data_IF_218869724090
#
_entry.id   IF_218869724090
#
_cell.length_a   1.000
_cell.length_b   1.000
_cell.length_c   1.000
_cell.angle_alpha   90.00
_cell.angle_beta   90.00
_cell.angle_gamma   90.00
#
_symmetry.space_group_name_H-M   'P 1'
#
loop_
_entity.id
_entity.type
_entity.pdbx_description
1 polymer ?
#
# COMPACT_ATOMS: atom_id res chain seq x y z
N UNK A 1 -18.56 4.47 -10.44
CA UNK A 1 -17.19 5.71 -9.79
C UNK A 1 -16.55 6.01 -10.25
N UNK A 2 -15.77 7.31 -10.54
CA UNK A 2 -14.58 7.89 -11.13
C UNK A 2 -13.91 8.41 -10.02
N UNK A 3 -12.41 8.94 -10.67
CA UNK A 3 -11.62 9.19 -9.69
C UNK A 3 -10.84 9.76 -10.55
N UNK A 4 -10.38 10.95 -9.85
CA UNK A 4 -9.11 12.21 -10.87
C UNK A 4 -8.12 11.53 -11.07
N UNK A 5 -7.16 11.43 -11.88
CA UNK A 5 -5.67 11.08 -11.77
C UNK A 5 -5.14 11.83 -12.81
N UNK A 6 -4.08 12.27 -12.08
CA UNK A 6 -2.93 13.42 -12.85
C UNK A 6 -2.08 12.20 -13.37
N UNK A 7 -1.45 11.45 -14.21
CA UNK A 7 -0.10 10.86 -14.73
C UNK A 7 0.38 11.84 -15.35
N UNK A 8 1.59 12.24 -14.61
CA UNK A 8 3.20 12.67 -14.82
C UNK A 8 4.30 11.51 -15.32
N UNK A 9 4.53 10.71 -15.46
CA UNK A 9 4.48 8.95 -15.65
C UNK A 9 5.06 8.82 -17.50
N UNK A 10 5.51 8.58 -18.01
CA UNK A 10 5.58 7.60 -19.26
C UNK A 10 4.77 6.54 -19.62
N UNK A 11 4.11 5.64 -17.89
CA UNK A 11 3.71 4.82 -18.26
C UNK A 11 1.85 4.52 -18.42
N UNK A 12 1.22 3.91 -18.68
CA UNK A 12 -0.13 3.48 -18.47
C UNK A 12 -0.64 3.52 -17.20
N UNK A 13 -1.93 4.01 -17.00
CA UNK A 13 -2.68 4.13 -16.15
C UNK A 13 -3.21 2.75 -15.20
N UNK A 14 -2.50 2.98 -13.46
CA UNK A 14 -3.09 1.93 -13.27
C UNK A 14 -4.61 1.13 -13.92
N UNK A 15 -4.41 0.58 -14.29
CA UNK A 15 -5.98 -0.54 -14.60
C UNK A 15 -6.36 -2.01 -14.02
N UNK A 16 -7.52 -2.72 -13.54
CA UNK A 16 -7.92 -4.22 -13.38
C UNK A 16 -7.38 -4.64 -14.22
N UNK A 17 -6.28 -6.04 -13.92
CA UNK A 17 -6.31 -6.83 -14.83
C UNK A 17 -7.76 -7.93 -15.10
N UNK A 18 -8.27 -7.85 -14.42
CA UNK A 18 -9.63 -8.99 -14.36
C UNK A 18 -11.15 -7.77 -13.68
N UNK A 19 -11.96 -8.60 -14.37
CA UNK A 19 -13.58 -8.08 -14.23
C UNK A 19 -13.47 -8.29 -12.25
N UNK A 20 -12.61 -9.17 -11.53
CA UNK A 20 -12.88 -9.39 -9.70
C UNK A 20 -11.56 -8.89 -9.41
N UNK A 21 -10.78 -8.28 -10.41
CA UNK A 21 -9.44 -7.60 -9.18
C UNK A 21 -9.83 -6.68 -8.51
N UNK A 22 -9.01 -6.65 -7.28
CA UNK A 22 -9.58 -5.22 -6.22
C UNK A 22 -8.37 -4.50 -6.21
N UNK A 23 -7.32 -4.79 -6.87
CA UNK A 23 -5.55 -3.96 -7.03
C UNK A 23 -5.71 -3.30 -8.08
N UNK A 24 -4.84 -2.49 -8.38
CA UNK A 24 -4.27 -2.36 -9.85
C UNK A 24 -2.84 -1.88 -9.73
N UNK A 25 -1.90 -2.68 -10.57
CA UNK A 25 -0.54 -1.92 -10.36
C UNK A 25 -0.01 -0.61 -10.01
N UNK A 26 0.80 -0.20 -9.78
CA UNK A 26 2.07 0.58 -9.82
C UNK A 26 3.24 0.45 -10.01
N UNK A 27 3.60 1.21 -11.07
CA UNK A 27 5.10 1.16 -11.78
C UNK A 27 5.88 2.18 -11.03
N UNK A 28 7.14 1.91 -11.00
CA UNK A 28 8.24 2.54 -10.68
C UNK A 28 8.48 3.95 -11.80
N UNK A 29 8.64 5.14 -11.66
CA UNK A 29 8.96 6.25 -12.45
C UNK A 29 9.60 6.39 -11.96
N UNK A 30 11.45 6.37 -12.48
CA UNK A 30 12.46 6.63 -12.02
C UNK A 30 13.50 6.98 -13.43
N UNK A 31 14.32 7.74 -13.08
CA UNK A 31 15.04 8.17 -14.17
C UNK A 31 16.29 7.17 -14.58
N UNK A 32 16.85 6.60 -13.07
CA UNK A 32 18.11 5.85 -13.14
C UNK A 32 17.67 4.44 -12.24
N UNK A 33 18.08 3.32 -12.69
CA UNK A 33 17.73 1.94 -11.43
C UNK A 33 18.48 1.89 -10.51
N UNK A 34 17.27 1.67 -9.47
CA UNK A 34 17.65 1.68 -8.15
C UNK A 34 18.40 0.46 -7.49
N UNK A 35 19.47 0.30 -6.86
CA UNK A 35 20.04 -0.96 -6.32
C UNK A 35 19.30 -0.97 -4.44
N UNK A 36 18.51 -1.85 -4.54
CA UNK A 36 17.94 -1.81 -2.89
C UNK A 36 18.70 -2.92 -2.17
N UNK A 37 19.73 -2.45 -1.33
CA UNK A 37 20.37 -3.78 -0.55
C UNK A 37 19.69 -4.61 0.38
N UNK A 38 19.79 -5.35 0.92
CA UNK A 38 19.32 -6.35 2.32
C UNK A 38 19.26 -5.21 2.86
N UNK A 39 17.98 -5.24 3.98
CA UNK A 39 17.50 -4.43 5.05
C UNK A 39 17.37 -2.86 4.12
N UNK A 40 17.65 -2.21 3.42
CA UNK A 40 17.46 -0.75 2.86
C UNK A 40 16.13 -0.75 2.82
N UNK A 41 15.72 0.62 2.45
CA UNK A 41 14.16 0.97 1.91
C UNK A 41 14.90 2.20 1.44
N UNK A 42 13.18 2.78 0.11
CA UNK A 42 13.57 4.02 -0.60
C UNK A 42 12.25 4.23 -1.08
N UNK A 43 11.81 5.03 -1.04
CA UNK A 43 10.54 5.33 -1.50
C UNK A 43 10.86 5.89 -3.40
N UNK A 44 9.96 4.90 -4.14
CA UNK A 44 10.14 4.75 -5.25
C UNK A 44 8.76 5.67 -5.85
N UNK A 45 8.93 7.05 -7.15
CA UNK A 45 8.15 7.68 -6.95
C UNK A 45 7.31 6.69 -8.86
N UNK A 46 6.17 7.15 -8.32
CA UNK A 46 5.09 6.66 -9.61
C UNK A 46 4.48 8.00 -10.37
N UNK A 47 4.88 8.86 -10.50
CA UNK A 47 4.40 10.03 -11.44
C UNK A 47 2.80 10.26 -11.28
N UNK A 48 2.10 9.87 -10.39
CA UNK A 48 0.49 9.46 -10.26
C UNK A 48 0.37 10.22 -9.36
N UNK A 49 -0.67 11.30 -9.32
CA UNK A 49 -1.81 12.23 -8.40
C UNK A 49 -2.90 11.71 -8.59
N UNK A 50 -3.69 11.78 -7.29
CA UNK A 50 -5.17 11.18 -7.33
C UNK A 50 -6.07 12.01 -6.39
N UNK A 51 -7.37 12.15 -6.73
CA UNK A 51 -8.51 13.11 -5.69
C UNK A 51 -9.38 12.10 -5.52
N UNK A 52 -9.48 11.57 -4.23
CA UNK A 52 -9.70 10.68 -4.22
C UNK A 52 -11.72 11.26 -3.67
N UNK A 53 -13.14 10.89 -3.51
CA UNK A 53 -14.36 11.49 -3.01
C UNK A 53 -13.74 10.94 -1.59
N UNK A 54 -14.36 11.88 -1.02
CA UNK A 54 -14.61 11.75 1.05
C UNK A 54 -15.41 10.55 0.82
N UNK A 55 -14.95 9.65 2.37
CA UNK A 55 -15.44 8.28 2.61
C UNK A 55 -14.63 7.41 1.85
N UNK A 56 -13.66 7.78 1.15
CA UNK A 56 -12.54 6.77 0.13
C UNK A 56 -11.24 6.87 0.68
N UNK A 57 -10.44 5.95 0.57
CA UNK A 57 -8.85 6.06 1.09
C UNK A 57 -8.35 5.00 -0.10
N UNK A 58 -7.18 5.72 -0.90
CA UNK A 58 -6.54 4.62 -1.40
C UNK A 58 -5.08 3.59 -0.81
N UNK A 59 -4.98 2.76 -0.74
CA UNK A 59 -4.53 1.53 -0.02
C UNK A 59 -2.95 1.56 -1.39
N UNK A 60 -1.92 1.34 -0.48
CA UNK A 60 -0.78 1.27 -1.52
C UNK A 60 -0.62 -0.57 -0.52
N UNK A 61 -0.36 -1.18 -1.46
CA UNK A 61 0.04 -2.67 -0.88
C UNK A 61 0.79 -3.52 -1.64
N UNK A 62 1.87 -4.55 -0.89
CA UNK A 62 2.43 -5.54 -1.64
C UNK A 62 2.44 -6.29 -2.67
N UNK A 63 3.08 -6.51 -3.37
CA UNK A 63 2.77 -7.51 -4.59
C UNK A 63 3.30 -8.57 -3.97
N UNK A 64 2.54 -10.11 -4.19
CA UNK A 64 2.29 -11.13 -3.49
C UNK A 64 3.89 -12.10 -4.25
N UNK A 65 3.55 -11.54 -5.74
CA UNK A 65 5.45 -12.01 -6.17
C UNK A 65 6.40 -11.53 -5.70
N UNK A 66 6.39 -10.12 -5.76
CA UNK A 66 8.27 -10.19 -5.06
C UNK A 66 7.90 -10.12 -3.96
N UNK A 67 7.07 -10.23 -2.77
CA UNK A 67 7.01 -10.27 -1.35
C UNK A 67 7.41 -12.05 -1.15
N UNK A 68 7.21 -12.71 -2.06
CA UNK A 68 7.27 -14.51 -1.77
C UNK A 68 8.53 -14.83 -2.54
N UNK A 69 9.19 -14.17 -3.88
CA UNK A 69 10.25 -14.63 -4.61
C UNK A 69 11.43 -13.90 -4.44
N UNK A 70 10.80 -12.23 -3.90
CA UNK A 70 12.56 -11.59 -4.20
C UNK A 70 12.42 -11.00 -2.50
N UNK A 71 11.77 -11.26 -1.70
CA UNK A 71 11.61 -10.38 -0.32
C UNK A 71 11.09 -9.17 -0.03
N UNK A 72 11.06 -8.47 -0.91
CA UNK A 72 10.27 -6.82 -1.47
C UNK A 72 9.02 -6.97 -1.04
N UNK A 73 8.71 -5.63 -0.08
CA UNK A 73 7.72 -5.59 0.07
C UNK A 73 7.36 -3.65 0.73
N UNK A 74 6.18 -3.75 0.87
CA UNK A 74 5.58 -1.87 1.05
C UNK A 74 5.94 -1.83 2.72
N UNK A 75 7.17 -1.22 3.28
CA UNK A 75 7.23 -0.98 4.50
C UNK A 75 6.36 -0.56 5.43
N UNK A 76 5.59 0.10 4.97
CA UNK A 76 4.46 0.86 5.52
C UNK A 76 3.21 0.38 5.79
N UNK A 77 2.85 -1.41 4.67
CA UNK A 77 1.79 -2.13 4.33
C UNK A 77 0.59 -2.28 5.12
N UNK A 78 -0.63 -1.85 5.08
CA UNK A 78 -0.95 -1.13 3.74
C UNK A 78 -0.63 0.55 4.00
N UNK A 79 -0.03 1.08 3.17
CA UNK A 79 0.25 2.56 3.37
C UNK A 79 -1.33 3.44 2.34
N UNK A 80 -1.31 4.53 3.19
CA UNK A 80 -3.11 5.38 3.24
C UNK A 80 -2.54 6.17 2.53
N UNK A 81 -3.78 6.08 1.67
CA UNK A 81 -3.40 7.42 0.45
C UNK A 81 -4.77 8.37 1.00
N UNK A 82 -4.80 9.25 1.86
CA UNK A 82 -5.97 10.29 2.19
C UNK A 82 -6.66 10.65 0.92
N UNK A 83 -8.04 10.83 1.34
CA UNK A 83 -8.80 11.79 0.05
C UNK A 83 -8.24 13.20 -0.33
N UNK A 84 -7.62 13.67 0.73
CA UNK A 84 -7.54 15.04 0.90
C UNK A 84 -5.96 15.27 0.48
N UNK A 85 -5.11 14.23 0.07
CA UNK A 85 -3.91 14.06 -0.52
C UNK A 85 -3.55 14.69 -1.96
N UNK A 86 -2.83 15.58 -2.24
CA UNK A 86 -2.43 15.76 -3.32
C UNK A 86 -1.58 15.68 -3.93
N UNK A 87 -0.41 15.09 -3.30
CA UNK A 87 1.30 14.60 -3.95
C UNK A 87 0.90 13.59 -4.51
N UNK A 88 2.56 13.38 -4.76
CA UNK A 88 2.80 12.03 -5.77
C UNK A 88 2.47 10.94 -4.84
N UNK A 89 1.81 9.82 -5.68
CA UNK A 89 1.94 8.67 -5.04
C UNK A 89 3.16 8.28 -4.77
N UNK A 90 3.97 8.10 -3.54
CA UNK A 90 4.87 7.13 -3.43
C UNK A 90 4.72 5.73 -2.49
N UNK A 91 6.01 4.51 -2.96
CA UNK A 91 5.59 3.39 -2.79
C UNK A 91 6.85 3.34 -1.70
N UNK A 92 6.79 3.08 -0.73
CA UNK A 92 8.12 2.85 0.49
C UNK A 92 8.57 1.21 0.43
N UNK A 93 9.37 1.00 -0.36
CA UNK A 93 10.01 -0.29 -0.47
C UNK A 93 11.16 -0.91 0.52
N UNK A 94 11.38 -1.90 0.85
CA UNK A 94 11.90 -2.47 2.04
C UNK A 94 12.16 -3.72 1.17
N UNK A 95 13.49 -4.29 1.57
CA UNK A 95 14.51 -5.33 0.94
C UNK A 95 14.55 -6.18 2.07
N UNK A 96 14.08 -7.53 2.27
CA UNK A 96 13.85 -8.56 3.49
C UNK A 96 14.60 -9.53 3.49
N UNK A 97 15.22 -9.36 1.73
CA UNK A 97 16.16 -10.39 1.49
C UNK A 97 17.90 -10.53 1.48
N UNK A 98 18.29 -11.78 1.61
CA UNK A 98 20.20 -11.44 1.61
C UNK A 98 20.56 -11.19 0.45
N UNK A 99 19.86 -10.55 -0.72
CA UNK A 99 20.11 -10.18 -2.14
C UNK A 99 20.24 -8.88 -2.63
N UNK A 100 20.80 -8.38 -3.35
CA UNK A 100 20.61 -6.71 -3.71
C UNK A 100 19.16 -7.15 -4.71
N UNK A 101 18.20 -6.50 -4.76
CA UNK A 101 17.17 -5.95 -5.53
C UNK A 101 17.25 -4.64 -6.76
N UNK A 102 17.30 -4.96 -7.76
CA UNK A 102 17.55 -3.85 -8.61
C UNK A 102 15.87 -3.66 -9.24
N UNK A 103 15.52 -2.18 -8.81
CA UNK A 103 14.11 -1.51 -8.95
C UNK A 103 14.64 -0.90 -10.56
N UNK A 104 13.76 -1.33 -11.94
CA UNK A 104 14.26 -0.26 -13.22
C UNK A 104 12.92 0.29 -13.47
N UNK A 105 13.15 1.32 -14.04
CA UNK A 105 12.17 2.10 -14.64
C UNK A 105 11.04 1.79 -15.52
N UNK A 106 9.56 1.80 -14.92
CA UNK A 106 8.12 1.03 -15.23
C UNK A 106 7.79 -0.23 -14.81
N UNK A 107 8.59 -1.08 -13.58
CA UNK A 107 8.79 -2.51 -13.46
C UNK A 107 7.52 -2.37 -12.15
N UNK A 108 6.44 -3.35 -12.04
CA UNK A 108 5.41 -3.40 -11.22
C UNK A 108 5.91 -3.61 -9.37
N UNK A 109 5.88 -2.56 -8.93
CA UNK A 109 6.50 -2.59 -7.53
C UNK A 109 5.52 -2.45 -6.39
N UNK A 110 4.27 -2.28 -6.92
CA UNK A 110 3.46 -2.15 -5.47
C UNK A 110 1.69 -2.33 -6.68
N UNK A 111 0.73 -2.18 -5.68
CA UNK A 111 -0.63 -2.17 -5.68
C UNK A 111 -1.54 -0.91 -5.50
N UNK A 112 -2.34 -0.86 -5.65
CA UNK A 112 -3.50 -0.04 -5.37
C UNK A 112 -4.71 -0.59 -5.18
N UNK A 113 -4.68 -0.55 -3.93
CA UNK A 113 -6.61 -0.87 -3.98
C UNK A 113 -7.52 0.71 -3.66
N UNK A 114 -8.45 0.55 -4.16
CA UNK A 114 -9.57 1.61 -3.27
C UNK A 114 -10.22 1.16 -2.69
N UNK A 115 -10.82 1.97 -1.36
CA UNK A 115 -11.21 1.56 -0.32
C UNK A 115 -12.65 2.26 0.26
N UNK A 116 -13.98 1.83 0.92
CA UNK A 116 -14.30 2.51 1.80
C UNK A 116 -14.11 2.52 3.07
N UNK A 117 -14.23 3.97 3.66
CA UNK A 117 -13.71 3.58 5.19
C UNK A 117 -14.74 4.61 6.21
N UNK A 118 -15.01 4.19 7.59
CA UNK A 118 -15.58 5.42 8.18
C UNK A 118 -15.16 6.00 9.10
N UNK A 119 -15.17 7.08 9.38
CA UNK A 119 -14.98 7.83 10.67
C UNK A 119 -15.17 7.80 11.54
N UNK A 120 -14.76 7.28 12.73
CA UNK A 120 -15.02 6.94 14.11
C UNK A 120 -15.18 8.37 14.64
N UNK A 121 -15.80 8.63 16.07
CA UNK A 121 -16.02 9.65 16.77
C UNK A 121 -15.52 8.81 18.09
N UNK A 122 -14.70 9.13 18.81
CA UNK A 122 -14.23 8.51 20.22
C UNK A 122 -15.66 9.50 21.24
N UNK A 123 -15.84 8.82 21.80
CA UNK A 123 -17.06 8.76 23.48
C UNK A 123 -15.56 8.14 24.70
N UNK A 124 -14.76 9.53 24.89
CA UNK A 124 -14.36 8.80 26.30
C UNK A 124 -15.08 8.66 27.40
N UNK A 125 -15.06 7.14 27.86
CA UNK A 125 -15.70 6.34 28.93
C UNK A 125 -14.71 5.87 30.07
N UNK A 126 -15.35 5.58 31.27
CA UNK A 126 -14.29 4.92 32.39
C UNK A 126 -14.45 3.64 32.47
N UNK A 127 -16.02 3.21 31.97
CA UNK A 127 -15.40 1.05 32.01
C UNK A 127 -16.21 0.91 30.33
N UNK A 128 -16.02 -0.19 29.95
CA UNK A 128 -16.35 -1.03 28.28
C UNK A 128 -17.20 -2.04 29.02
N UNK A 129 -17.78 -2.69 28.03
CA UNK A 129 -19.12 -3.48 28.52
C UNK A 129 -18.14 -4.63 28.75
N UNK A 130 -18.77 -5.20 29.46
CA UNK A 130 -18.44 -6.64 29.06
C UNK A 130 -18.23 -7.96 28.37
N UNK A 131 -17.40 -8.63 28.05
CA UNK A 131 -17.95 -9.41 27.04
C UNK A 131 -17.49 -10.69 26.94
N UNK A 132 -17.33 -11.96 26.88
CA UNK A 132 -17.13 -13.16 27.40
C UNK A 132 -15.44 -13.72 26.85
N UNK A 133 -14.94 -13.05 26.04
CA UNK A 133 -13.37 -12.86 25.51
C UNK A 133 -12.54 -11.85 26.45
N UNK A 134 -13.18 -10.99 27.45
CA UNK A 134 -12.48 -9.82 27.86
C UNK A 134 -11.41 -9.37 27.91
N UNK A 135 -10.38 -9.65 28.38
CA UNK A 135 -8.92 -8.97 28.28
C UNK A 135 -7.93 -10.24 26.99
N UNK A 136 -8.79 -11.31 26.84
CA UNK A 136 -7.87 -12.16 26.08
C UNK A 136 -7.70 -11.62 24.75
N UNK A 137 -6.26 -12.23 24.47
CA UNK A 137 -5.79 -11.80 23.10
C UNK A 137 -3.97 -12.61 23.23
N UNK A 138 -3.49 -12.08 22.04
CA UNK A 138 -2.23 -12.53 22.05
C UNK A 138 -2.13 -13.71 22.06
N UNK A 139 -2.78 -14.68 21.69
CA UNK A 139 -2.80 -16.11 21.19
C UNK A 139 -3.15 -16.66 22.82
N UNK A 140 -4.19 -16.38 23.63
CA UNK A 140 -4.93 -17.01 24.67
C UNK A 140 -5.94 -17.98 23.94
N UNK A 141 -6.13 -18.06 23.09
CA UNK A 141 -6.95 -19.31 22.62
C UNK A 141 -5.81 -20.30 22.25
N UNK A 142 -4.39 -20.26 22.50
CA UNK A 142 -3.76 -21.85 22.24
C UNK A 142 -3.25 -21.45 20.95
N UNK A 143 -2.28 -22.38 20.42
CA UNK A 143 -1.98 -23.01 19.23
C UNK A 143 -2.16 -23.91 18.18
N UNK A 144 -2.90 -24.94 19.23
CA UNK A 144 -3.39 -26.25 18.61
C UNK A 144 -5.08 -25.88 19.60
#
# INVERSE_FOLDING_TARGET
>A
MNIKIINKSNHALPHYETIASAGMDLRANITESIILKPLERTIVKTGLFIELPIGLEAQVRPRSGLAAKKGITVLNAPGTVDADYRGEIGVILVNLSNQDFTIENGERIAQLVIAKHERAEWIEVETLSQTSRGEGGFGSTGTK
#
